data_IF_563289319455
#
_entry.id   IF_563289319455
#
_cell.length_a   1.000
_cell.length_b   1.000
_cell.length_c   1.000
_cell.angle_alpha   90.00
_cell.angle_beta   90.00
_cell.angle_gamma   90.00
#
_symmetry.space_group_name_H-M   'P 1'
#
loop_
_entity.id
_entity.type
_entity.pdbx_description
1 polymer ?
#
# COMPACT_ATOMS: atom_id res chain seq x y z
N UNK A 1 3.11 13.96 8.21
CA UNK A 1 2.28 13.20 8.09
C UNK A 1 1.46 13.53 6.73
N UNK A 2 1.43 12.45 5.82
CA UNK A 2 0.41 12.90 4.58
C UNK A 2 -1.55 12.50 4.43
N UNK A 3 -1.74 13.71 4.58
CA UNK A 3 -3.32 13.45 4.55
C UNK A 3 -4.61 12.31 3.77
N UNK A 4 -5.31 11.99 4.12
CA UNK A 4 -6.18 10.91 3.44
C UNK A 4 -6.48 11.64 2.36
N UNK A 5 -6.24 11.27 0.82
CA UNK A 5 -6.66 11.52 -0.27
C UNK A 5 -5.39 12.50 -0.90
N UNK A 6 -4.56 12.69 -0.29
CA UNK A 6 -2.96 13.54 -1.24
C UNK A 6 -2.68 12.86 -2.06
N UNK A 7 -2.36 11.25 -2.65
CA UNK A 7 -2.17 10.60 -3.46
C UNK A 7 -3.21 10.79 -4.61
N UNK A 8 -4.32 11.28 -4.55
CA UNK A 8 -4.87 11.39 -5.72
C UNK A 8 -4.29 12.71 -6.72
N UNK A 9 -4.11 13.90 -5.52
CA UNK A 9 -3.50 14.89 -6.21
C UNK A 9 -2.09 14.49 -6.66
N UNK A 10 -1.50 14.13 -6.21
CA UNK A 10 0.39 13.37 -6.31
C UNK A 10 -0.12 13.08 -7.83
N UNK A 11 -0.83 11.75 -8.10
CA UNK A 11 -1.00 10.93 -9.42
C UNK A 11 -1.45 11.96 -9.93
N UNK A 12 -3.04 12.21 -9.96
CA UNK A 12 -3.45 12.91 -11.24
C UNK A 12 -3.06 14.03 -11.61
N UNK A 13 -2.47 14.98 -10.62
CA UNK A 13 -2.57 16.47 -10.76
C UNK A 13 -0.79 16.59 -10.83
N UNK A 14 0.25 15.69 -10.50
CA UNK A 14 1.56 15.84 -10.25
C UNK A 14 2.76 15.13 -11.50
N UNK A 15 2.07 14.15 -11.78
CA UNK A 15 2.85 12.49 -12.07
C UNK A 15 3.55 12.28 -11.77
N UNK A 16 3.06 11.39 -10.71
CA UNK A 16 3.97 10.93 -9.42
C UNK A 16 4.37 9.29 -10.17
N UNK A 17 4.78 8.47 -9.55
CA UNK A 17 5.90 7.44 -9.34
C UNK A 17 4.89 6.41 -9.72
N UNK A 18 3.79 6.39 -9.10
CA UNK A 18 2.48 5.69 -8.68
C UNK A 18 1.80 5.13 -9.73
N UNK A 19 1.47 6.22 -10.82
CA UNK A 19 0.58 6.04 -11.74
C UNK A 19 1.60 4.98 -12.83
N UNK A 20 2.50 4.69 -13.02
CA UNK A 20 3.42 4.44 -13.79
C UNK A 20 3.13 2.53 -13.54
N UNK A 21 3.26 2.23 -11.85
CA UNK A 21 2.90 0.87 -11.82
C UNK A 21 1.46 0.80 -11.62
N UNK A 22 0.63 1.39 -11.30
CA UNK A 22 -0.87 1.48 -11.44
C UNK A 22 -1.38 0.86 -13.10
N UNK A 23 -0.27 1.76 -14.35
CA UNK A 23 -1.28 1.42 -15.30
C UNK A 23 -0.59 0.07 -15.64
N UNK A 24 0.67 -0.62 -15.60
CA UNK A 24 1.30 -1.73 -16.02
C UNK A 24 0.98 -2.84 -15.26
N UNK A 25 -0.17 -2.60 -13.70
CA UNK A 25 -0.74 -3.54 -13.29
C UNK A 25 -1.94 -3.73 -13.96
N UNK A 26 -2.83 -2.58 -14.59
CA UNK A 26 -4.03 -3.22 -15.02
C UNK A 26 -3.86 -3.48 -16.61
N UNK A 27 -2.24 -3.89 -16.86
CA UNK A 27 -2.42 -4.23 -18.63
C UNK A 27 -1.85 -5.26 -18.31
N UNK A 28 -1.10 -5.77 -17.74
CA UNK A 28 0.09 -6.92 -17.11
C UNK A 28 -0.03 -7.42 -15.95
N UNK A 29 -1.06 -7.57 -15.04
CA UNK A 29 -1.11 -7.89 -13.87
C UNK A 29 0.54 -7.97 -12.94
N UNK A 30 1.73 -7.30 -13.28
CA UNK A 30 2.34 -6.96 -12.38
C UNK A 30 2.49 -5.63 -12.64
N UNK A 31 3.14 -5.23 -11.45
CA UNK A 31 3.50 -3.36 -11.43
C UNK A 31 4.37 -3.25 -12.24
N UNK A 32 5.32 -4.57 -12.37
CA UNK A 32 7.26 -3.61 -12.47
C UNK A 32 7.38 -3.48 -14.20
N UNK A 33 8.49 -3.24 -14.29
CA UNK A 33 8.80 -2.85 -15.53
C UNK A 33 10.28 -2.08 -16.23
N UNK A 34 10.76 -2.09 -17.06
CA UNK A 34 11.85 -0.58 -17.64
C UNK A 34 13.19 -0.52 -16.52
N UNK A 35 13.59 0.25 -16.27
CA UNK A 35 14.36 0.38 -15.03
C UNK A 35 13.82 1.02 -13.50
N UNK A 36 12.15 1.00 -13.19
CA UNK A 36 12.33 1.30 -12.07
C UNK A 36 12.61 0.29 -10.99
N UNK A 37 12.56 0.89 -9.68
CA UNK A 37 12.55 -0.03 -8.71
C UNK A 37 11.55 -1.36 -8.46
N UNK A 38 12.18 -2.38 -8.36
CA UNK A 38 11.34 -3.75 -8.03
C UNK A 38 10.39 -3.84 -6.95
N UNK A 39 9.07 -3.61 -7.39
CA UNK A 39 8.13 -4.06 -6.37
C UNK A 39 7.66 -5.76 -6.46
N UNK A 40 8.24 -6.15 -5.08
CA UNK A 40 7.97 -7.58 -5.20
C UNK A 40 6.68 -8.16 -4.99
N UNK A 41 6.04 -9.50 -4.89
CA UNK A 41 4.50 -9.81 -4.02
C UNK A 41 4.86 -9.80 -2.84
N UNK A 42 3.79 -9.01 -1.91
CA UNK A 42 3.95 -8.98 -0.50
C UNK A 42 3.63 -10.60 -0.14
N UNK A 43 4.31 -11.25 0.54
CA UNK A 43 4.14 -12.85 1.46
C UNK A 43 3.92 -11.97 3.29
N UNK A 44 3.56 -13.07 3.79
CA UNK A 44 3.82 -13.18 5.50
C UNK A 44 5.25 -13.59 5.98
N UNK A 45 5.60 -14.17 4.87
CA UNK A 45 7.37 -14.39 5.38
C UNK A 45 8.03 -13.17 4.97
N UNK A 46 7.75 -12.43 3.96
CA UNK A 46 8.73 -11.40 3.06
C UNK A 46 7.47 -9.98 3.17
N UNK A 47 7.15 -9.64 4.17
CA UNK A 47 6.25 -8.10 4.07
C UNK A 47 6.53 -6.90 3.66
N UNK A 48 7.04 -6.96 2.66
CA UNK A 48 7.94 -6.14 1.53
C UNK A 48 6.46 -4.80 1.27
N UNK A 49 6.60 -3.79 1.31
CA UNK A 49 6.53 -2.64 0.92
C UNK A 49 6.77 -1.58 -0.12
N UNK A 50 6.70 -1.02 -0.76
CA UNK A 50 7.09 -0.16 -2.11
C UNK A 50 6.72 1.40 -1.47
N UNK A 51 7.22 1.90 -0.93
CA UNK A 51 7.23 2.94 -0.26
C UNK A 51 7.14 4.57 -1.04
N UNK A 52 6.65 5.11 -1.60
CA UNK A 52 6.78 6.51 -1.85
C UNK A 52 6.87 7.89 -1.02
N UNK A 53 8.29 8.57 -1.31
CA UNK A 53 8.64 9.66 -0.28
C UNK A 53 8.79 10.69 -1.26
N UNK A 54 8.89 11.93 -0.59
CA UNK A 54 9.32 13.15 -1.28
C UNK A 54 10.65 13.25 -1.08
N UNK A 55 11.13 13.94 -2.30
CA UNK A 55 12.68 14.05 -2.52
C UNK A 55 13.54 13.49 -4.28
N UNK A 56 15.00 13.59 -3.70
CA UNK A 56 16.01 12.75 -4.68
C UNK A 56 15.50 10.76 -4.95
N UNK A 57 15.37 10.23 -3.76
CA UNK A 57 14.80 9.53 -3.89
C UNK A 57 13.18 8.83 -3.70
N UNK A 58 12.58 9.28 -4.92
CA UNK A 58 10.99 8.64 -4.07
C UNK A 58 10.66 7.47 -4.19
N UNK A 59 11.29 6.54 -3.87
CA UNK A 59 10.94 5.02 -4.14
C UNK A 59 11.79 4.68 -3.46
N UNK A 60 11.15 3.52 -2.06
CA UNK A 60 12.18 2.58 -1.64
C UNK A 60 11.03 1.39 -1.01
N UNK A 61 12.23 0.56 -0.74
CA UNK A 61 11.20 -0.69 0.12
C UNK A 61 11.31 -0.81 1.30
N UNK A 62 10.39 -1.23 2.18
CA UNK A 62 10.20 -1.24 3.47
C UNK A 62 9.74 -2.25 3.62
N UNK A 63 9.60 -2.74 5.37
CA UNK A 63 8.87 -3.73 5.91
C UNK A 63 7.78 -3.60 6.73
N UNK A 64 6.48 -4.03 6.32
CA UNK A 64 5.49 -3.96 6.80
C UNK A 64 5.16 -4.78 8.25
N UNK A 65 6.13 -4.19 9.20
CA UNK A 65 6.16 -4.35 10.35
C UNK A 65 5.95 -3.49 11.66
N UNK A 66 5.82 -2.33 11.08
CA UNK A 66 5.18 -0.59 12.11
C UNK A 66 4.02 -0.96 12.71
N UNK A 67 3.87 -1.00 14.03
CA UNK A 67 2.43 -0.63 14.31
C UNK A 67 1.70 -2.31 14.68
N UNK A 68 2.75 -3.30 14.33
CA UNK A 68 2.03 -4.87 14.03
C UNK A 68 1.06 -5.39 16.01
N UNK A 69 1.91 -4.91 16.99
CA UNK A 69 0.84 -5.35 17.92
C UNK A 69 -0.53 -3.93 17.69
N UNK A 70 -0.24 -3.15 17.90
CA UNK A 70 -1.62 -2.18 17.38
C UNK A 70 -2.80 -2.86 16.54
N UNK A 71 -2.25 -3.20 15.64
CA UNK A 71 -3.26 -3.68 14.18
C UNK A 71 -3.62 -5.05 14.67
N UNK A 72 -2.47 -5.78 15.10
CA UNK A 72 -3.43 -7.66 15.78
C UNK A 72 -4.14 -7.25 16.72
N UNK A 73 -3.81 -6.49 17.78
CA UNK A 73 -5.00 -5.97 18.63
C UNK A 73 -6.47 -5.13 18.29
N UNK A 74 -6.56 -4.50 17.34
CA UNK A 74 -7.60 -4.10 15.92
C UNK A 74 -8.32 -5.11 15.59
N UNK A 75 -7.11 -5.91 14.73
CA UNK A 75 -8.21 -7.10 14.29
C UNK A 75 -8.86 -8.17 15.42
N UNK A 76 -7.94 -7.94 16.31
CA UNK A 76 -8.56 -8.72 17.49
C UNK A 76 -10.28 -8.59 18.16
N UNK A 77 -10.54 -7.18 18.29
CA UNK A 77 -11.11 -6.64 19.19
C UNK A 77 -12.17 -7.02 17.55
N UNK A 78 -12.35 -6.60 16.76
CA UNK A 78 -13.07 -6.75 15.41
C UNK A 78 -14.26 -8.31 14.78
N UNK A 79 -12.94 -9.37 15.85
CA UNK A 79 -13.10 -10.36 15.42
C UNK A 79 -14.25 -10.59 16.70
N UNK A 80 -13.64 -10.15 17.77
CA UNK A 80 -14.48 -10.47 19.05
C UNK A 80 -16.37 -9.69 18.92
N UNK A 81 -16.03 -8.53 18.54
CA UNK A 81 -16.97 -7.35 18.48
C UNK A 81 -17.53 -6.89 16.99
N UNK A 82 -18.28 -7.96 15.78
CA UNK A 82 -17.78 -7.93 14.80
C UNK A 82 -18.76 -6.32 14.60
N UNK A 83 -18.56 -5.66 13.64
CA UNK A 83 -19.07 -4.32 13.40
C UNK A 83 -20.06 -4.23 12.34
N UNK A 84 -20.69 -5.29 11.80
CA UNK A 84 -21.89 -5.27 11.02
C UNK A 84 -22.76 -6.95 11.44
N UNK A 85 -23.67 -6.47 12.00
CA UNK A 85 -24.82 -7.72 12.57
C UNK A 85 -25.31 -8.41 10.77
N UNK A 86 -24.33 -9.49 11.07
CA UNK A 86 -24.34 -10.66 10.28
C UNK A 86 -26.27 -10.76 9.83
N UNK A 87 -26.68 -11.19 11.02
CA UNK A 87 -28.49 -11.71 11.26
C UNK A 87 -29.28 -10.78 10.79
N UNK A 88 -28.83 -10.32 9.76
CA UNK A 88 -30.36 -9.41 8.83
C UNK A 88 -30.26 -9.66 7.70
N UNK A 89 -29.66 -10.06 6.64
CA UNK A 89 -29.74 -10.38 5.14
C UNK A 89 -30.38 -12.24 5.61
#
# INVERSE_FOLDING_TARGET
MPTHSSDVIAEYSLGDDLINYVVRFAVNLNPNGGSDLIWPPYTTQSPMLMTFLDGLTPLELSNDTYRQAAISYLGQLELKYPLFNISGF
#
